data_IF_003368413286
#
_entry.id   IF_003368413286
#
_cell.length_a   1.000
_cell.length_b   1.000
_cell.length_c   1.000
_cell.angle_alpha   90.00
_cell.angle_beta   90.00
_cell.angle_gamma   90.00
#
_symmetry.space_group_name_H-M   'P 1'
#
loop_
_entity.id
_entity.type
_entity.pdbx_description
1 polymer ?
#
# COMPACT_ATOMS: atom_id res chain seq x y z
N UNK A 1 7.92 6.30 -17.62
CA UNK A 1 9.32 6.56 -18.01
C UNK A 1 9.57 4.95 -17.48
N UNK A 2 9.33 4.15 -16.76
CA UNK A 2 10.00 2.82 -17.31
C UNK A 2 9.49 1.69 -18.49
N UNK A 3 8.12 1.71 -18.75
CA UNK A 3 7.47 1.40 -19.92
C UNK A 3 8.38 1.49 -21.15
N UNK A 4 8.58 3.25 -21.46
CA UNK A 4 9.44 3.65 -22.63
C UNK A 4 11.14 3.32 -22.36
N UNK A 5 11.34 3.71 -21.39
CA UNK A 5 13.09 3.57 -21.26
C UNK A 5 13.63 2.03 -21.07
N UNK A 6 13.25 1.54 -20.01
CA UNK A 6 13.34 0.12 -19.70
C UNK A 6 12.81 -1.58 -20.93
N UNK A 7 11.11 -0.63 -20.40
CA UNK A 7 10.22 -1.79 -21.60
C UNK A 7 10.45 -1.60 -23.26
N UNK A 8 11.07 -0.63 -23.63
CA UNK A 8 11.14 -0.53 -25.07
C UNK A 8 9.71 -0.05 -25.62
N UNK A 9 8.86 0.44 -24.99
CA UNK A 9 7.82 0.63 -25.34
C UNK A 9 6.52 -0.64 -25.82
N UNK A 10 7.36 -1.98 -25.13
CA UNK A 10 6.48 -3.61 -25.55
C UNK A 10 6.79 -4.13 -24.71
N UNK A 11 7.49 -3.94 -23.25
CA UNK A 11 7.15 -5.05 -22.01
C UNK A 11 6.00 -4.16 -21.44
N UNK A 12 5.06 -5.21 -21.17
CA UNK A 12 3.95 -4.70 -20.05
C UNK A 12 4.71 -4.24 -18.80
N UNK A 13 4.52 -3.08 -17.95
CA UNK A 13 4.79 -2.81 -16.51
C UNK A 13 3.83 -3.97 -15.63
N UNK A 14 4.43 -5.10 -14.59
CA UNK A 14 3.67 -6.10 -13.80
C UNK A 14 4.02 -5.53 -12.32
N UNK A 15 3.36 -4.25 -12.45
CA UNK A 15 3.55 -4.03 -10.60
C UNK A 15 2.52 -4.76 -9.75
N UNK A 16 3.11 -5.51 -8.52
CA UNK A 16 2.36 -6.66 -8.06
C UNK A 16 2.61 -6.08 -6.80
N UNK A 17 1.78 -6.79 -6.02
CA UNK A 17 1.50 -6.19 -4.36
C UNK A 17 1.79 -7.77 -3.54
N UNK A 18 2.79 -7.57 -2.83
CA UNK A 18 3.03 -9.14 -1.87
C UNK A 18 3.82 -8.50 -0.69
N UNK A 19 3.54 -9.32 0.53
CA UNK A 19 4.52 -9.31 1.34
C UNK A 19 4.94 -10.64 1.62
N UNK A 20 5.88 -10.58 2.48
CA UNK A 20 7.04 -11.79 3.03
C UNK A 20 5.71 -13.00 3.39
N UNK A 21 4.59 -12.36 4.25
CA UNK A 21 3.56 -13.31 4.80
C UNK A 21 2.49 -13.34 4.26
N UNK A 22 2.49 -13.16 3.14
CA UNK A 22 1.43 -13.54 2.07
C UNK A 22 2.26 -14.72 0.77
N UNK A 23 3.09 -15.32 1.56
CA UNK A 23 3.71 -16.26 0.61
C UNK A 23 3.91 -16.67 -1.04
N UNK A 24 3.18 -15.41 -1.94
CA UNK A 24 3.10 -14.54 -3.04
C UNK A 24 2.33 -13.96 -2.91
N UNK A 25 2.15 -13.40 -4.54
CA UNK A 25 1.74 -12.16 -5.15
C UNK A 25 -0.16 -12.46 -4.76
N UNK A 26 -0.74 -11.23 -4.37
CA UNK A 26 -1.79 -10.92 -4.19
C UNK A 26 -2.87 -10.50 -5.08
N UNK A 27 -2.22 -9.04 -5.74
CA UNK A 27 -2.50 -7.99 -6.45
C UNK A 27 -1.47 -7.91 -7.92
N UNK A 28 -1.82 -7.94 -8.68
CA UNK A 28 -1.18 -8.16 -9.63
C UNK A 28 -1.76 -7.94 -11.49
N UNK A 29 -1.51 -7.01 -12.13
CA UNK A 29 -1.41 -7.14 -13.63
C UNK A 29 -1.59 -8.68 -14.43
N UNK A 30 -2.61 -9.11 -14.65
CA UNK A 30 -2.79 -9.81 -15.64
C UNK A 30 -2.41 -9.45 -17.10
N UNK A 31 -1.28 -9.71 -17.35
CA UNK A 31 -1.17 -9.04 -18.69
C UNK A 31 -1.65 -10.02 -19.99
N UNK A 32 -2.58 -9.25 -21.03
CA UNK A 32 -3.19 -10.03 -22.13
C UNK A 32 -4.17 -9.75 -21.69
N UNK A 33 -5.00 -9.73 -20.19
CA UNK A 33 -6.43 -10.06 -19.85
C UNK A 33 -6.88 -8.79 -19.47
N UNK A 34 -6.20 -7.63 -19.26
CA UNK A 34 -6.93 -6.26 -18.45
C UNK A 34 -5.83 -5.64 -18.74
N UNK A 35 -6.01 -4.31 -19.28
CA UNK A 35 -5.75 -3.16 -19.24
C UNK A 35 -5.40 -2.63 -17.71
N UNK A 36 -3.60 -2.17 -17.87
CA UNK A 36 -2.84 -1.59 -17.16
C UNK A 36 -3.25 -0.23 -17.06
N UNK A 37 -2.79 0.04 -15.76
CA UNK A 37 -2.71 1.50 -14.88
C UNK A 37 -1.88 2.06 -14.40
N UNK A 38 -0.69 3.10 -14.48
CA UNK A 38 0.23 3.50 -13.96
C UNK A 38 0.48 3.19 -12.42
N UNK A 39 1.40 2.72 -11.51
CA UNK A 39 1.55 2.78 -10.42
C UNK A 39 0.19 2.00 -9.73
N UNK A 40 -0.24 0.91 -10.65
CA UNK A 40 -1.32 0.43 -10.17
C UNK A 40 -0.69 -1.37 -10.10
N UNK A 41 -1.33 -1.74 -8.73
CA UNK A 41 -1.37 -3.27 -8.91
C UNK A 41 -1.75 -3.97 -9.53
N UNK A 42 -3.08 -3.34 -10.27
CA UNK A 42 -4.14 -3.54 -10.76
C UNK A 42 -5.22 -4.48 -10.36
N UNK A 43 -5.48 -5.94 -9.93
CA UNK A 43 -6.69 -6.27 -9.70
C UNK A 43 -6.57 -7.73 -9.14
N UNK A 44 -7.32 -8.41 -7.80
CA UNK A 44 -6.57 -9.25 -7.17
C UNK A 44 -6.36 -10.23 -7.93
N UNK A 45 -5.37 -10.93 -7.32
CA UNK A 45 -5.12 -12.17 -7.95
C UNK A 45 -5.93 -12.97 -7.69
N UNK A 46 -5.94 -14.49 -8.59
CA UNK A 46 -7.35 -15.87 -8.70
C UNK A 46 -7.28 -16.21 -7.18
N UNK A 47 -8.79 -15.90 -6.41
CA UNK A 47 -8.59 -16.58 -5.06
C UNK A 47 -8.74 -15.47 -3.96
N UNK A 48 -8.17 -14.70 -4.00
CA UNK A 48 -7.70 -13.65 -3.25
C UNK A 48 -8.68 -12.06 -2.93
N UNK A 49 -9.19 -12.05 -1.95
CA UNK A 49 -10.46 -11.15 -1.48
C UNK A 49 -9.86 -9.93 -0.74
N UNK A 50 -9.77 -9.22 -1.38
CA UNK A 50 -8.57 -7.61 -0.59
C UNK A 50 -9.68 -6.92 -1.07
N UNK A 51 -10.53 -6.35 0.92
CA UNK A 51 -11.17 -5.29 0.91
C UNK A 51 -10.42 -3.94 1.95
N UNK A 52 -10.87 -2.96 1.36
CA UNK A 52 -10.77 -1.41 1.53
C UNK A 52 -11.48 -1.02 3.23
N UNK A 53 -11.12 -1.67 4.30
CA UNK A 53 -11.99 -0.85 5.50
C UNK A 53 -11.53 0.58 6.04
N UNK A 54 -12.24 1.09 6.91
CA UNK A 54 -12.17 2.63 7.51
C UNK A 54 -11.60 2.19 8.91
N UNK A 55 -11.51 3.12 9.54
CA UNK A 55 -10.94 3.16 10.68
C UNK A 55 -11.54 2.37 11.54
N UNK A 56 -12.44 1.98 11.86
CA UNK A 56 -13.70 1.14 12.65
C UNK A 56 -13.73 -0.74 11.83
N UNK A 57 -13.06 -0.66 11.13
CA UNK A 57 -12.87 -1.91 10.50
C UNK A 57 -14.23 -2.30 9.29
N UNK A 58 -15.19 -1.15 9.06
CA UNK A 58 -15.94 -1.13 7.87
C UNK A 58 -15.77 -1.20 6.52
N UNK A 59 -16.16 -2.66 5.98
CA UNK A 59 -16.06 -2.41 4.52
C UNK A 59 -16.29 -1.41 3.67
N UNK A 60 -15.20 -1.01 3.09
CA UNK A 60 -15.66 0.27 1.95
C UNK A 60 -16.04 -0.44 0.74
N UNK A 61 -17.19 -0.25 0.34
CA UNK A 61 -17.74 -0.41 -1.81
C UNK A 61 -17.33 0.38 -2.59
N UNK A 62 -17.07 0.22 -3.81
CA UNK A 62 -16.80 0.96 -4.88
C UNK A 62 -15.35 1.83 -4.37
N UNK A 63 -15.44 2.86 -5.21
CA UNK A 63 -14.45 3.78 -5.20
C UNK A 63 -13.90 3.93 -3.63
N UNK A 64 -12.76 3.74 -2.82
CA UNK A 64 -12.19 4.21 -1.65
C UNK A 64 -10.99 4.16 -1.39
N UNK A 65 -10.69 4.81 -0.26
CA UNK A 65 -9.58 5.30 0.14
C UNK A 65 -9.64 4.31 1.52
N UNK A 66 -8.75 3.82 2.30
CA UNK A 66 -8.74 3.45 3.48
C UNK A 66 -7.36 2.43 4.06
N UNK A 67 -7.69 1.35 4.82
CA UNK A 67 -6.62 0.13 5.10
C UNK A 67 -6.63 -0.90 4.13
N UNK A 68 -5.97 -1.70 3.79
CA UNK A 68 -5.80 -2.87 2.77
C UNK A 68 -6.06 -4.23 3.77
N UNK A 69 -7.20 -4.90 3.44
CA UNK A 69 -7.00 -6.41 4.61
C UNK A 69 -7.61 -7.19 3.65
N UNK A 70 -7.26 -8.66 4.05
CA UNK A 70 -7.63 -9.94 3.00
C UNK A 70 -8.84 -10.35 3.83
N UNK A 71 -9.57 -10.59 3.24
CA UNK A 71 -11.35 -10.87 3.73
C UNK A 71 -11.28 -12.53 3.90
N UNK A 72 -10.17 -13.11 3.13
CA UNK A 72 -10.19 -14.84 3.58
C UNK A 72 -8.97 -14.94 3.65
N UNK A 73 -8.60 -16.56 4.60
CA UNK A 73 -7.33 -17.06 3.99
C UNK A 73 -7.10 -17.74 2.31
N UNK A 74 -5.56 -18.19 2.18
CA UNK A 74 -5.19 -18.46 1.04
C UNK A 74 -3.96 -19.22 1.12
N UNK A 75 -3.98 -20.25 0.18
CA UNK A 75 -2.69 -21.26 0.43
C UNK A 75 -1.78 -20.88 1.08
N UNK A 76 -0.90 -19.76 0.63
CA UNK A 76 0.38 -18.77 0.94
C UNK A 76 0.62 -18.44 1.88
N UNK A 77 -0.81 -18.18 2.66
CA UNK A 77 -0.62 -17.29 3.80
C UNK A 77 0.11 -17.77 4.75
N UNK A 78 1.15 -16.59 5.47
CA UNK A 78 1.63 -17.43 6.75
C UNK A 78 1.01 -18.10 8.11
N UNK A 79 1.43 -18.88 8.46
CA UNK A 79 0.60 -19.48 9.18
C UNK A 79 0.82 -19.49 11.18
N UNK A 80 2.35 -18.73 11.10
CA UNK A 80 2.94 -18.61 12.69
C UNK A 80 4.15 -17.67 12.51
N UNK A 81 4.28 -16.98 13.52
CA UNK A 81 5.80 -16.64 13.48
C UNK A 81 6.68 -17.52 14.46
N UNK A 82 7.53 -18.27 14.17
CA UNK A 82 8.74 -19.16 15.03
C UNK A 82 8.77 -18.84 16.17
N UNK A 83 8.10 -19.57 17.40
CA UNK A 83 8.38 -19.67 18.80
C UNK A 83 7.38 -18.75 18.88
N UNK A 84 6.54 -17.53 18.63
CA UNK A 84 5.34 -16.44 18.82
C UNK A 84 4.25 -16.41 18.02
N UNK A 85 3.72 -17.55 18.12
CA UNK A 85 2.09 -17.89 17.68
C UNK A 85 1.44 -16.15 18.10
N UNK A 86 1.71 -15.94 19.54
CA UNK A 86 0.70 -15.12 19.89
C UNK A 86 1.05 -13.43 19.08
N UNK A 87 2.40 -13.02 18.55
CA UNK A 87 2.68 -12.61 17.54
C UNK A 87 1.90 -12.15 16.32
N UNK A 88 2.06 -13.24 15.81
CA UNK A 88 0.96 -13.59 14.83
C UNK A 88 -0.04 -12.76 14.72
N UNK A 89 -1.13 -13.52 15.97
CA UNK A 89 -2.42 -12.97 15.92
C UNK A 89 -2.71 -11.69 16.28
N UNK A 90 -2.01 -11.03 17.06
CA UNK A 90 -2.00 -9.63 17.78
C UNK A 90 -1.66 -8.70 16.66
N UNK A 91 -0.18 -9.03 15.42
CA UNK A 91 -0.34 -8.62 14.33
C UNK A 91 -1.08 -8.18 13.16
N UNK A 92 -1.68 -9.08 13.18
CA UNK A 92 -2.27 -9.55 11.39
C UNK A 92 -3.74 -9.74 11.58
N UNK A 93 -4.08 -10.00 13.11
CA UNK A 93 -5.51 -10.64 12.91
C UNK A 93 -6.34 -9.56 14.50
N UNK A 94 -5.91 -9.07 15.19
CA UNK A 94 -6.64 -8.24 16.39
C UNK A 94 -7.33 -6.83 16.31
N UNK A 95 -6.80 -6.35 15.28
CA UNK A 95 -7.39 -5.22 14.65
C UNK A 95 -8.69 -5.27 13.98
N UNK A 96 -8.73 -6.20 13.21
CA UNK A 96 -9.97 -6.25 12.21
C UNK A 96 -10.52 -7.65 12.38
N UNK A 97 -11.84 -7.87 13.29
CA UNK A 97 -12.48 -9.23 13.20
C UNK A 97 -12.37 -9.76 11.88
N UNK A 98 -12.21 -11.13 11.91
CA UNK A 98 -12.05 -12.04 10.75
C UNK A 98 -11.02 -11.42 9.15
N UNK A 99 -10.38 -10.65 9.79
CA UNK A 99 -9.40 -10.19 8.18
C UNK A 99 -8.04 -10.36 8.79
N UNK A 100 -7.65 -10.73 7.49
CA UNK A 100 -5.64 -10.37 7.86
C UNK A 100 -5.55 -8.82 7.32
N UNK A 101 -4.97 -8.13 8.38
CA UNK A 101 -4.90 -6.63 8.27
C UNK A 101 -3.38 -6.43 7.69
N UNK A 102 -3.15 -6.31 6.44
CA UNK A 102 -1.71 -5.98 6.14
C UNK A 102 -0.74 -4.53 6.41
N UNK A 103 -1.15 -3.87 7.07
CA UNK A 103 -0.61 -2.73 7.35
C UNK A 103 -0.18 -1.58 6.75
N UNK A 104 -0.90 -2.21 5.26
CA UNK A 104 -0.41 -1.21 3.84
C UNK A 104 -2.35 -0.27 3.66
N UNK A 105 -1.77 1.18 3.81
CA UNK A 105 -2.85 1.51 3.34
C UNK A 105 -3.27 1.35 1.34
N UNK A 106 -4.33 1.90 1.28
CA UNK A 106 -4.72 1.71 -0.04
C UNK A 106 -6.21 2.57 -0.53
N UNK A 107 -5.83 2.95 -2.19
CA UNK A 107 -6.90 3.48 -2.97
C UNK A 107 -7.29 2.33 -3.89
N UNK A 108 -8.70 2.07 -4.28
CA UNK A 108 -9.43 1.81 -5.51
C UNK A 108 -10.04 2.34 -5.80
N UNK A 109 -10.22 2.55 -7.19
CA UNK A 109 -10.92 3.38 -8.55
C UNK A 109 -12.22 2.75 -8.97
N UNK A 110 -13.00 3.52 -9.52
CA UNK A 110 -14.64 2.75 -9.43
C UNK A 110 -14.57 1.43 -10.96
N UNK A 111 -13.31 1.02 -11.21
CA UNK A 111 -12.84 0.02 -12.26
C UNK A 111 -12.63 -0.98 -11.26
N UNK A 112 -12.27 -0.83 -10.04
CA UNK A 112 -11.90 -1.50 -9.21
C UNK A 112 -9.99 -1.85 -9.07
N UNK A 113 -9.74 -0.71 -9.61
CA UNK A 113 -7.70 -0.80 -9.79
C UNK A 113 -7.54 -0.63 -8.15
N UNK A 114 -6.54 -0.77 -8.03
CA UNK A 114 -5.80 -0.84 -6.57
C UNK A 114 -4.42 -0.20 -6.57
N UNK A 115 -4.47 0.80 -5.83
CA UNK A 115 -3.36 1.59 -5.36
C UNK A 115 -2.20 1.21 -3.81
N UNK A 116 -1.09 0.90 -4.02
CA UNK A 116 -0.97 0.84 -2.27
C UNK A 116 -0.47 1.98 -2.23
N UNK A 117 -0.54 2.91 -1.16
CA UNK A 117 -0.67 4.07 -0.85
C UNK A 117 0.44 4.40 0.30
N UNK A 118 1.25 3.52 0.43
CA UNK A 118 2.27 3.31 1.74
C UNK A 118 1.95 2.28 2.47
N UNK A 119 2.83 2.47 4.05
CA UNK A 119 2.11 1.94 4.89
C UNK A 119 1.66 2.90 5.98
N UNK A 120 0.40 2.15 6.71
CA UNK A 120 -0.56 2.64 7.39
C UNK A 120 0.41 3.37 8.96
N UNK A 121 1.13 2.53 9.33
CA UNK A 121 2.09 3.12 10.25
C UNK A 121 3.38 4.27 9.84
N UNK A 122 3.22 4.79 8.53
CA UNK A 122 3.85 5.77 8.03
C UNK A 122 3.42 7.22 8.05
N UNK A 123 2.05 6.83 8.39
CA UNK A 123 1.15 8.30 8.92
C UNK A 123 1.63 9.29 9.64
N UNK A 124 2.08 10.41 9.18
CA UNK A 124 2.17 11.66 10.22
C UNK A 124 1.20 12.16 10.17
N UNK A 125 0.64 12.78 11.51
CA UNK A 125 -0.63 13.43 11.86
C UNK A 125 0.08 14.85 11.94
N UNK A 126 0.08 16.01 10.72
CA UNK A 126 0.07 16.98 11.18
C UNK A 126 -1.32 17.74 11.25
N UNK A 127 -1.46 18.61 12.22
CA UNK A 127 -2.60 19.44 12.45
C UNK A 127 -3.87 18.68 12.67
N UNK A 128 -4.19 16.99 13.23
CA UNK A 128 -5.46 16.61 12.91
C UNK A 128 -5.09 15.98 11.16
N UNK A 129 -4.73 16.16 10.45
CA UNK A 129 -4.65 15.50 8.78
C UNK A 129 -3.76 14.36 9.21
N UNK A 130 -3.96 13.41 8.22
CA UNK A 130 -3.19 12.04 7.86
C UNK A 130 -2.68 12.18 6.92
N UNK A 131 -0.99 12.09 6.84
CA UNK A 131 -0.46 12.62 5.80
C UNK A 131 0.67 11.40 5.60
N UNK A 132 0.08 10.98 4.61
CA UNK A 132 1.46 9.80 4.04
C UNK A 132 2.35 10.07 4.13
N UNK A 133 3.28 9.47 4.36
CA UNK A 133 5.12 9.91 3.57
C UNK A 133 5.70 9.98 2.31
N UNK A 134 4.58 8.76 1.52
CA UNK A 134 4.93 8.21 0.01
C UNK A 134 4.80 8.63 -0.59
N UNK A 135 3.48 9.42 -0.35
CA UNK A 135 2.62 10.59 -1.05
C UNK A 135 3.40 11.84 -0.96
N UNK A 136 4.15 12.19 -0.03
CA UNK A 136 4.53 13.72 -0.07
C UNK A 136 6.10 13.50 -0.91
N UNK A 137 6.58 12.51 -0.28
CA UNK A 137 7.82 11.83 -1.18
C UNK A 137 7.60 11.61 -2.61
N UNK A 138 6.69 11.00 -3.09
CA UNK A 138 6.74 11.09 -4.58
C UNK A 138 6.01 12.35 -5.21
N UNK A 139 5.67 13.41 -4.71
CA UNK A 139 5.47 14.52 -4.94
C UNK A 139 6.95 15.42 -4.90
N UNK A 140 8.01 15.19 -4.15
CA UNK A 140 8.72 15.81 -4.24
C UNK A 140 9.75 15.45 -5.41
N UNK A 141 9.96 13.76 -5.78
CA UNK A 141 10.45 13.17 -6.80
C UNK A 141 10.05 13.45 -8.05
N UNK A 142 8.55 13.70 -8.57
CA UNK A 142 7.84 14.47 -9.30
C UNK A 142 8.59 15.50 -9.98
N UNK A 143 9.88 16.39 -9.02
CA UNK A 143 10.49 17.03 -9.19
C UNK A 143 12.29 16.97 -10.42
N UNK A 144 11.94 17.59 -11.37
CA UNK A 144 12.89 16.81 -12.36
C UNK A 144 14.62 16.99 -11.64
N UNK A 145 14.52 17.64 -10.85
CA UNK A 145 16.01 17.64 -10.08
C UNK A 145 16.45 17.48 -9.00
N UNK A 146 15.18 15.86 -8.36
CA UNK A 146 15.35 15.47 -7.18
C UNK A 146 15.56 14.35 -7.78
N UNK A 147 15.66 13.31 -7.01
CA UNK A 147 16.66 12.24 -7.20
C UNK A 147 15.84 11.30 -6.22
N UNK A 148 15.89 11.49 -5.16
CA UNK A 148 15.29 10.59 -3.62
C UNK A 148 14.88 12.17 -3.26
N UNK A 149 13.48 11.59 -2.05
CA UNK A 149 13.05 12.12 -1.16
C UNK A 149 12.65 11.10 0.15
N UNK A 150 12.78 11.46 1.24
CA UNK A 150 12.51 10.77 2.27
C UNK A 150 11.99 11.78 3.26
N UNK A 151 10.25 11.69 4.14
CA UNK A 151 10.20 12.29 4.53
C UNK A 151 10.02 12.08 5.73
N UNK A 152 9.81 12.57 7.23
CA UNK A 152 9.70 11.92 8.70
C UNK A 152 9.00 13.06 9.08
N UNK A 153 8.44 12.08 10.37
CA UNK A 153 7.51 13.20 11.65
C UNK A 153 8.46 13.88 12.56
N UNK A 154 8.33 14.89 13.20
CA UNK A 154 9.19 15.40 14.13
C UNK A 154 8.46 15.90 15.16
N UNK A 155 8.95 15.69 16.41
CA UNK A 155 7.44 16.80 17.64
C UNK A 155 7.35 18.16 17.40
N UNK A 156 6.20 18.70 17.23
CA UNK A 156 5.84 19.65 16.92
C UNK A 156 5.09 20.74 18.45
N UNK A 157 5.25 21.31 18.97
CA UNK A 157 4.68 22.03 19.22
C UNK A 157 3.05 22.71 19.82
N UNK A 158 3.04 23.21 17.94
CA UNK A 158 1.70 23.57 17.84
C UNK A 158 0.76 22.63 16.98
N UNK A 159 1.39 22.11 16.01
CA UNK A 159 1.20 21.04 15.28
C UNK A 159 0.87 18.96 15.61
N UNK A 160 1.58 18.87 16.54
CA UNK A 160 1.13 17.71 16.86
C UNK A 160 3.02 17.29 16.58
N UNK A 161 2.72 17.19 15.30
CA UNK A 161 4.04 16.96 14.50
C UNK A 161 4.45 17.99 13.61
N UNK A 162 5.53 18.08 12.78
CA UNK A 162 6.09 18.95 11.85
C UNK A 162 6.22 17.67 10.44
N UNK A 163 6.58 17.84 9.49
CA UNK A 163 7.58 16.95 8.67
C UNK A 163 8.82 17.91 8.25
N UNK A 164 9.74 16.84 8.41
CA UNK A 164 11.10 16.92 8.08
C UNK A 164 11.35 16.05 6.63
N UNK A 165 12.02 16.77 5.56
CA UNK A 165 11.99 16.48 4.13
C UNK A 165 13.39 16.34 4.00
N UNK A 166 14.24 15.46 3.49
CA UNK A 166 15.15 15.11 3.04
C UNK A 166 15.07 14.92 1.46
N UNK A 167 15.81 15.52 0.50
CA UNK A 167 16.09 15.13 -0.58
C UNK A 167 17.21 15.17 -1.32
N UNK A 168 17.69 14.47 -2.49
CA UNK A 168 18.71 14.08 -3.16
C UNK A 168 18.59 14.66 -4.31
N UNK A 169 19.91 15.33 -4.58
CA UNK A 169 19.42 16.69 -5.77
C UNK A 169 20.41 15.48 -7.24
N UNK A 170 19.52 14.98 -8.35
CA UNK A 170 20.49 15.12 -9.16
C UNK A 170 21.95 15.85 -9.68
#
# INVERSE_FOLDING_TARGET
WYYKTVGDSRCPIVETWWQTETGGILISPQTGAIDLKPGSATKPFYGIRPVIVDSDGKTLKGEAKGRLCIAQSWPGQMRTVYGDHKRFIDTYFSQFDGKYFTGDGCRRDKDGYYWITGRVDDVIIVSGHNLGTAEIESAFVAHPKVAEAAVVGYPHDIKGNGLYCYVTLN
#
